data_IF_155362420739
#
_entry.id   IF_155362420739
#
_cell.length_a   1.000
_cell.length_b   1.000
_cell.length_c   1.000
_cell.angle_alpha   90.00
_cell.angle_beta   90.00
_cell.angle_gamma   90.00
#
_symmetry.space_group_name_H-M   'P 1'
#
loop_
_entity.id
_entity.type
_entity.pdbx_description
1 polymer ?
#
# COMPACT_ATOMS: atom_id res chain seq x y z
N UNK A 1 28.72 15.40 -1.28
CA UNK A 1 27.50 15.50 -1.16
C UNK A 1 27.56 14.11 -2.31
N UNK A 2 27.23 12.81 -2.47
CA UNK A 2 27.11 11.74 -3.22
C UNK A 2 25.97 12.21 -3.96
N UNK A 3 25.41 12.32 -5.00
CA UNK A 3 24.55 12.18 -5.95
C UNK A 3 23.91 10.79 -5.73
N UNK A 4 22.76 10.83 -5.17
CA UNK A 4 21.77 9.14 -5.09
C UNK A 4 21.77 9.56 -6.45
N UNK A 5 21.20 7.89 -7.10
CA UNK A 5 20.75 7.96 -8.39
C UNK A 5 19.64 7.89 -7.93
N UNK A 6 18.64 9.19 -8.57
CA UNK A 6 17.41 8.90 -8.26
C UNK A 6 17.05 7.64 -9.54
N UNK A 7 17.05 7.79 -10.58
CA UNK A 7 16.80 6.97 -11.48
C UNK A 7 17.04 5.19 -11.30
N UNK A 8 16.09 4.61 -10.09
CA UNK A 8 16.25 3.40 -10.08
C UNK A 8 15.35 2.05 -10.29
N UNK A 9 15.03 1.14 -10.53
CA UNK A 9 14.33 0.01 -10.52
C UNK A 9 13.15 -0.10 -9.64
N UNK A 10 13.18 0.21 -8.05
CA UNK A 10 12.37 0.80 -7.04
C UNK A 10 11.98 1.36 -7.66
N UNK A 11 12.41 3.47 -7.83
CA UNK A 11 11.55 4.56 -7.76
C UNK A 11 10.72 4.44 -8.80
N UNK A 12 11.08 3.51 -10.00
CA UNK A 12 10.44 3.46 -11.21
C UNK A 12 8.90 2.99 -10.92
N UNK A 13 9.28 1.88 -10.08
CA UNK A 13 7.78 1.04 -9.51
C UNK A 13 7.25 1.73 -9.25
N UNK A 14 7.54 2.26 -7.47
CA UNK A 14 6.81 3.24 -6.71
C UNK A 14 5.52 4.18 -7.79
N UNK A 15 6.89 4.95 -8.59
CA UNK A 15 5.95 6.02 -9.77
C UNK A 15 4.98 5.37 -10.60
N UNK A 16 5.09 4.34 -10.71
CA UNK A 16 4.47 3.28 -11.00
C UNK A 16 2.90 3.10 -10.74
N UNK A 17 2.95 2.87 -9.72
CA UNK A 17 1.90 2.63 -8.65
C UNK A 17 1.02 3.80 -8.16
N UNK A 18 1.56 5.68 -8.49
CA UNK A 18 0.73 6.22 -8.82
C UNK A 18 0.17 6.69 -9.90
N UNK A 19 1.07 6.40 -10.93
CA UNK A 19 0.19 6.35 -11.74
C UNK A 19 -0.81 5.70 -11.92
N UNK A 20 -1.08 4.60 -11.56
CA UNK A 20 -1.97 3.13 -11.71
C UNK A 20 -2.92 3.42 -10.64
N UNK A 21 -3.07 4.63 -9.66
CA UNK A 21 -3.39 4.59 -8.69
C UNK A 21 -4.86 5.34 -9.42
N UNK A 22 -4.97 6.53 -10.11
CA UNK A 22 -6.49 6.96 -11.04
C UNK A 22 -7.28 6.02 -11.95
N UNK A 23 -6.41 4.56 -12.30
CA UNK A 23 -6.92 3.25 -12.87
C UNK A 23 -7.94 2.64 -12.16
N UNK A 24 -7.21 2.53 -10.78
CA UNK A 24 -7.50 1.41 -10.00
C UNK A 24 -8.64 2.24 -9.72
N UNK A 25 -8.99 3.90 -9.05
CA UNK A 25 -10.15 4.55 -9.10
C UNK A 25 -11.12 4.12 -9.83
N UNK A 26 -10.68 4.38 -11.29
CA UNK A 26 -11.75 4.42 -12.56
C UNK A 26 -12.51 3.04 -12.37
N UNK A 27 -12.29 2.00 -12.08
CA UNK A 27 -12.46 1.06 -11.96
C UNK A 27 -13.34 0.21 -11.41
N UNK A 28 -13.41 1.25 -9.98
CA UNK A 28 -14.08 1.28 -8.96
C UNK A 28 -15.12 2.49 -8.88
N UNK A 29 -14.96 3.25 -9.57
CA UNK A 29 -16.15 3.86 -9.80
C UNK A 29 -17.10 3.56 -10.76
N UNK A 30 -16.57 2.50 -11.96
CA UNK A 30 -16.79 2.01 -13.11
C UNK A 30 -18.10 0.69 -12.16
N UNK A 31 -18.09 0.12 -11.08
CA UNK A 31 -18.13 -0.76 -10.71
C UNK A 31 -17.94 -2.21 -11.21
N UNK A 32 -16.70 -2.40 -11.69
CA UNK A 32 -16.49 -3.28 -12.59
C UNK A 32 -15.27 -4.02 -10.89
N UNK A 33 -15.75 -4.80 -10.00
CA UNK A 33 -15.24 -5.01 -9.36
C UNK A 33 -13.91 -6.14 -9.82
N UNK A 34 -14.19 -6.92 -10.78
CA UNK A 34 -13.09 -7.99 -10.40
C UNK A 34 -11.83 -6.81 -11.53
N UNK A 35 -11.82 -6.17 -12.50
CA UNK A 35 -10.88 -5.26 -12.65
C UNK A 35 -10.38 -4.84 -11.32
N UNK A 36 -11.09 -4.00 -10.38
CA UNK A 36 -10.66 -3.07 -9.50
C UNK A 36 -9.62 -4.30 -8.50
N UNK A 37 -9.89 -5.60 -8.07
CA UNK A 37 -9.52 -6.21 -7.33
C UNK A 37 -8.01 -6.52 -8.25
N UNK A 38 -7.94 -7.08 -9.31
CA UNK A 38 -6.54 -7.56 -9.95
C UNK A 38 -6.04 -6.33 -10.19
N UNK A 39 -6.21 -5.44 -10.55
CA UNK A 39 -5.40 -3.94 -10.60
C UNK A 39 -4.73 -4.11 -9.23
N UNK A 40 -5.75 -3.72 -7.88
CA UNK A 40 -5.41 -3.69 -6.38
C UNK A 40 -4.76 -4.73 -6.18
N UNK A 41 -4.38 -5.87 -6.36
CA UNK A 41 -3.47 -7.25 -6.23
C UNK A 41 -2.71 -6.62 -6.75
N UNK A 42 -2.20 -6.59 -8.04
CA UNK A 42 -1.30 -6.25 -8.76
C UNK A 42 -0.17 -5.16 -8.12
N UNK A 43 -1.19 -3.48 -7.61
CA UNK A 43 0.04 -3.07 -6.93
C UNK A 43 0.25 -2.97 -5.68
N UNK A 44 -0.20 -3.85 -5.09
CA UNK A 44 0.20 -4.81 -3.84
C UNK A 44 1.35 -5.55 -4.14
N UNK A 45 1.33 -6.43 -5.23
CA UNK A 45 2.51 -7.15 -5.35
C UNK A 45 3.72 -6.42 -5.77
N UNK A 46 3.70 -5.50 -6.58
CA UNK A 46 4.42 -4.72 -7.04
C UNK A 46 5.27 -4.03 -5.89
N UNK A 47 4.41 -3.34 -4.40
CA UNK A 47 5.28 -2.76 -3.32
C UNK A 47 6.07 -3.70 -2.73
N UNK A 48 5.51 -5.16 -2.87
CA UNK A 48 6.68 -6.16 -2.37
C UNK A 48 7.64 -6.01 -2.64
N UNK A 49 7.51 -6.26 -4.18
CA UNK A 49 8.89 -6.46 -5.34
C UNK A 49 9.60 -5.53 -5.28
N UNK A 50 8.97 -4.06 -5.28
CA UNK A 50 10.17 -2.97 -5.54
C UNK A 50 10.61 -3.02 -4.16
N UNK A 51 10.21 -2.81 -3.24
CA UNK A 51 10.70 -3.22 -1.55
C UNK A 51 11.85 -4.41 -1.29
N UNK A 52 11.86 -5.31 -2.12
CA UNK A 52 12.22 -6.70 -1.94
C UNK A 52 13.96 -6.18 -3.04
N UNK A 53 13.74 -5.60 -4.13
CA UNK A 53 14.76 -5.47 -5.12
C UNK A 53 15.30 -4.13 -4.19
N UNK A 54 14.66 -2.86 -3.49
CA UNK A 54 15.47 -1.94 -3.07
C UNK A 54 16.42 -2.48 -2.12
N UNK A 55 16.17 -3.57 -0.97
CA UNK A 55 16.71 -3.75 -0.13
C UNK A 55 17.60 -4.69 -0.37
N UNK A 56 17.30 -5.91 -1.70
CA UNK A 56 18.70 -6.88 -1.99
C UNK A 56 19.97 -5.82 -2.76
N UNK A 57 19.09 -4.95 -3.37
CA UNK A 57 20.46 -4.31 -4.16
C UNK A 57 20.95 -3.11 -3.52
N UNK A 58 20.69 -2.38 -2.38
CA UNK A 58 21.07 -1.45 -1.59
C UNK A 58 20.51 0.07 -2.21
N UNK A 59 19.88 0.14 -2.90
CA UNK A 59 19.27 0.76 -4.10
C UNK A 59 18.52 1.80 -3.32
N UNK A 60 18.18 2.18 -2.26
CA UNK A 60 17.32 2.55 -1.12
C UNK A 60 17.19 4.37 -1.18
N UNK A 61 16.66 5.22 -1.62
CA UNK A 61 16.59 6.86 -1.70
C UNK A 61 15.79 7.15 -0.67
N UNK A 62 15.91 8.28 -0.73
CA UNK A 62 14.97 8.80 -0.08
C UNK A 62 13.43 9.36 -0.86
N UNK A 63 14.40 9.85 -1.91
CA UNK A 63 12.68 9.98 -2.77
C UNK A 63 12.21 8.86 -2.91
N UNK A 64 12.53 7.33 -3.32
CA UNK A 64 12.01 6.14 -3.26
C UNK A 64 11.28 6.12 -1.84
N UNK A 65 11.71 6.21 -0.75
CA UNK A 65 10.98 6.21 0.37
C UNK A 65 9.87 6.91 0.71
N UNK A 66 10.12 8.15 0.22
CA UNK A 66 8.45 8.90 0.34
C UNK A 66 7.58 8.85 -0.85
N UNK A 67 7.74 8.38 -1.95
CA UNK A 67 7.19 8.05 -2.83
C UNK A 67 6.51 6.43 -2.75
N UNK A 68 6.97 5.75 -1.78
CA UNK A 68 6.79 4.63 -1.20
C UNK A 68 5.42 4.98 -0.14
N UNK A 69 6.20 5.58 0.17
CA UNK A 69 5.29 6.17 1.14
C UNK A 69 3.52 6.68 1.06
N UNK A 70 3.68 7.32 0.38
CA UNK A 70 2.44 7.98 -0.80
C UNK A 70 1.56 6.70 -2.03
N UNK A 71 2.82 6.12 -2.29
CA UNK A 71 1.72 5.00 -2.75
C UNK A 71 1.43 3.78 -1.96
N UNK A 72 1.86 3.54 -0.53
CA UNK A 72 0.90 3.02 0.51
C UNK A 72 -0.23 3.98 0.84
N UNK A 73 -0.46 5.00 1.22
CA UNK A 73 -1.33 5.80 1.16
C UNK A 73 -2.81 5.69 0.41
N UNK A 74 -2.25 5.50 -0.74
CA UNK A 74 -3.20 5.52 -1.81
C UNK A 74 -3.54 4.21 -2.43
N UNK A 75 -2.98 3.15 -1.94
CA UNK A 75 -3.00 1.07 -1.47
C UNK A 75 -4.50 1.81 -0.52
N UNK A 76 -4.37 1.97 0.70
CA UNK A 76 -4.81 2.39 1.75
C UNK A 76 -6.51 3.01 1.58
N UNK A 77 -6.55 4.07 0.89
CA UNK A 77 -7.40 4.63 0.33
C UNK A 77 -8.69 4.17 -0.65
N UNK A 78 -7.71 3.09 -1.23
CA UNK A 78 -8.74 2.38 -2.43
C UNK A 78 -9.12 1.44 -2.12
N UNK A 79 -8.24 0.78 -1.14
CA UNK A 79 -8.98 -0.56 -0.63
C UNK A 79 -9.79 0.05 0.50
N UNK A 80 -9.91 0.95 0.88
CA UNK A 80 -11.13 1.17 1.83
C UNK A 80 -12.24 1.73 1.11
N UNK A 81 -12.02 2.20 -0.10
CA UNK A 81 -13.47 2.19 -1.01
C UNK A 81 -14.10 1.46 -1.49
N UNK A 82 -13.04 0.24 -1.89
CA UNK A 82 -13.28 -1.05 -2.67
C UNK A 82 -14.26 -2.10 -2.06
N UNK A 83 -13.90 -1.86 -0.33
CA UNK A 83 -14.65 -2.47 0.43
C UNK A 83 -15.92 -1.66 0.53
N UNK A 84 -15.97 -0.35 0.82
CA UNK A 84 -16.92 0.45 0.92
C UNK A 84 -18.24 0.09 -0.01
N UNK A 85 -17.67 0.35 -1.68
CA UNK A 85 -18.78 -0.24 -2.84
C UNK A 85 -19.20 -1.14 -2.98
N UNK A 86 -17.90 -2.36 -2.63
CA UNK A 86 -18.42 -3.41 -3.32
C UNK A 86 -18.70 -4.77 -2.31
N UNK A 87 -18.13 -4.58 -0.97
CA UNK A 87 -18.50 -5.66 0.03
C UNK A 87 -18.87 -5.35 1.19
N UNK A 88 -19.77 -4.26 0.93
CA UNK A 88 -20.38 -3.61 2.50
C UNK A 88 -21.81 -4.69 3.04
N UNK A 89 -22.18 -5.40 1.91
CA UNK A 89 -22.83 -6.63 2.38
C UNK A 89 -22.31 -7.59 3.01
N UNK A 90 -21.27 -8.39 2.88
CA UNK A 90 -20.19 -9.33 3.27
C UNK A 90 -19.84 -8.84 4.97
N UNK A 91 -19.23 -7.06 4.77
CA UNK A 91 -19.01 -6.97 5.90
C UNK A 91 -19.93 -6.30 6.90
N UNK A 92 -21.24 -5.81 6.51
CA UNK A 92 -21.69 -5.56 7.59
C UNK A 92 -21.89 -6.32 9.46
N UNK A 93 -21.80 -7.45 9.30
CA UNK A 93 -21.78 -8.44 10.30
C UNK A 93 -19.96 -8.27 11.02
N UNK A 94 -19.46 -7.87 10.59
CA UNK A 94 -17.44 -7.65 10.84
C UNK A 94 -16.74 -6.14 10.68
N UNK A 95 -17.92 -5.47 10.41
CA UNK A 95 -17.43 -3.79 10.41
C UNK A 95 -16.61 -3.38 11.50
N UNK A 96 -16.79 -3.73 12.38
CA UNK A 96 -15.91 -3.87 13.78
C UNK A 96 -14.33 -4.29 13.91
N UNK A 97 -14.63 -5.62 12.95
CA UNK A 97 -12.90 -5.87 12.64
C UNK A 97 -12.56 -5.19 11.94
N UNK A 98 -13.22 -4.84 10.83
CA UNK A 98 -12.48 -3.84 9.86
C UNK A 98 -11.89 -2.29 10.21
N UNK A 99 -12.98 -1.70 11.24
CA UNK A 99 -12.17 -0.73 11.60
C UNK A 99 -11.28 -0.72 12.74
N UNK A 100 -11.24 -2.07 13.55
CA UNK A 100 -10.00 -1.97 14.19
C UNK A 100 -8.73 -2.12 13.38
N UNK A 101 -8.96 -3.16 12.88
CA UNK A 101 -7.78 -3.45 11.42
C UNK A 101 -6.79 -2.43 10.66
N UNK A 102 -7.96 -1.07 10.69
CA UNK A 102 -7.62 0.35 10.10
C UNK A 102 -6.89 0.96 10.92
N UNK A 103 -7.55 0.71 12.14
CA UNK A 103 -7.14 1.87 13.75
C UNK A 103 -6.10 1.75 13.47
N UNK A 104 -5.46 0.37 13.49
CA UNK A 104 -4.30 -0.36 14.03
C UNK A 104 -3.56 0.15 13.28
N UNK A 105 -3.55 -0.28 11.98
CA UNK A 105 -2.98 0.66 10.72
C UNK A 105 -2.26 2.36 10.84
N UNK A 106 -3.72 3.10 11.36
CA UNK A 106 -3.50 3.77 11.24
C UNK A 106 -2.40 4.33 12.36
N UNK A 107 -3.33 4.01 13.67
CA UNK A 107 -1.90 4.05 14.62
C UNK A 107 -0.79 3.60 14.66
N UNK A 108 -0.01 3.10 14.10
CA UNK A 108 1.10 2.23 13.62
C UNK A 108 2.06 3.59 13.01
N UNK A 109 1.02 4.36 11.63
CA UNK A 109 1.65 4.87 10.86
C UNK A 109 1.92 6.52 11.68
N UNK A 110 0.51 6.47 12.75
CA UNK A 110 0.76 7.98 13.69
C UNK A 110 2.13 7.95 14.71
N UNK A 111 2.20 6.74 15.32
CA UNK A 111 3.35 6.62 16.33
C UNK A 111 4.33 6.57 15.36
N UNK A 112 5.14 5.91 14.18
CA UNK A 112 6.14 6.22 13.77
C UNK A 112 6.05 8.14 13.37
N UNK A 113 5.53 8.43 12.86
CA UNK A 113 5.36 9.89 12.34
C UNK A 113 5.79 10.73 13.14
N UNK A 114 4.72 10.50 14.75
CA UNK A 114 5.12 11.60 16.14
C UNK A 114 6.86 10.87 16.65
N UNK A 115 6.84 9.42 16.25
CA UNK A 115 8.13 9.49 17.28
C UNK A 115 9.30 9.46 16.69
N UNK A 116 9.37 9.51 15.34
CA UNK A 116 11.09 9.70 14.36
C UNK A 116 10.22 11.15 13.34
N UNK A 117 9.60 11.64 13.55
CA UNK A 117 9.08 12.46 12.73
C UNK A 117 9.89 12.16 11.25
N UNK A 118 9.72 10.58 10.80
CA UNK A 118 9.52 10.49 9.24
C UNK A 118 8.99 9.33 9.13
N UNK A 119 8.47 8.89 8.28
CA UNK A 119 7.21 8.02 7.35
C UNK A 119 8.41 6.72 8.10
N UNK A 120 7.31 5.68 8.30
CA UNK A 120 7.89 4.50 8.71
C UNK A 120 8.68 3.75 7.78
N UNK A 121 10.16 4.11 8.26
CA UNK A 121 11.12 3.22 7.31
C UNK A 121 11.20 1.71 7.38
N UNK A 122 11.49 0.97 6.33
CA UNK A 122 11.18 -0.35 6.12
C UNK A 122 11.80 -1.10 6.81
N UNK A 123 12.62 -0.63 7.50
CA UNK A 123 13.49 -1.10 8.51
C UNK A 123 12.88 -1.61 9.84
N UNK A 124 11.31 -1.48 10.74
CA UNK A 124 10.70 -1.75 11.03
C UNK A 124 10.22 -3.28 10.58
N UNK A 125 10.74 -4.57 11.16
CA UNK A 125 10.34 -5.60 11.17
C UNK A 125 8.91 -5.76 11.24
N UNK A 126 8.18 -5.05 11.98
CA UNK A 126 6.42 -5.11 12.57
C UNK A 126 5.60 -4.35 11.13
N UNK A 127 6.41 -3.33 10.52
CA UNK A 127 6.09 -2.80 9.21
C UNK A 127 5.83 -3.46 8.29
N UNK A 128 6.72 -4.31 7.97
CA UNK A 128 7.10 -5.21 7.00
C UNK A 128 5.78 -6.31 6.64
N UNK A 129 6.08 -7.20 8.51
CA UNK A 129 4.99 -8.25 8.80
C UNK A 129 3.60 -7.85 8.70
N UNK A 130 2.80 -6.49 8.91
CA UNK A 130 1.63 -6.20 8.55
C UNK A 130 1.31 -5.92 7.22
N UNK A 131 2.10 -5.16 6.78
CA UNK A 131 2.18 -5.04 5.37
C UNK A 131 1.80 -6.38 4.23
N UNK A 132 2.76 -7.19 5.10
CA UNK A 132 2.26 -9.07 4.42
C UNK A 132 1.00 -9.49 4.43
N UNK A 133 0.44 -9.13 6.10
CA UNK A 133 -0.84 -9.79 6.63
C UNK A 133 -1.94 -9.05 5.48
N UNK A 134 -1.30 -7.76 5.90
CA UNK A 134 -2.41 -6.86 5.06
C UNK A 134 -3.04 -7.28 3.37
N UNK A 135 -1.64 -7.72 2.82
CA UNK A 135 -2.02 -8.19 1.54
C UNK A 135 -3.01 -9.26 1.56
N UNK A 136 -2.20 -10.38 1.99
CA UNK A 136 -3.17 -11.24 2.35
C UNK A 136 -4.35 -11.28 2.49
N UNK A 137 -5.01 -10.76 3.58
CA UNK A 137 -5.95 -10.03 3.79
C UNK A 137 -6.87 -9.31 2.56
N UNK A 138 -6.37 -8.40 1.92
CA UNK A 138 -7.15 -8.24 0.91
C UNK A 138 -7.20 -8.80 0.10
N UNK A 139 -6.31 -9.87 -0.29
CA UNK A 139 -6.33 -10.94 -1.89
C UNK A 139 -7.04 -11.90 -1.33
N UNK A 140 -7.85 -12.58 -0.24
CA UNK A 140 -8.86 -13.51 0.10
C UNK A 140 -10.07 -12.53 -0.10
N UNK A 141 -9.88 -11.23 0.39
CA UNK A 141 -11.46 -10.45 0.35
C UNK A 141 -11.85 -10.01 -1.19
N UNK A 142 -10.88 -10.33 -1.68
CA UNK A 142 -11.23 -10.08 -3.13
C UNK A 142 -11.29 -10.99 -4.20
N UNK A 143 -10.61 -12.09 -4.09
CA UNK A 143 -10.05 -13.62 -4.93
C UNK A 143 -11.87 -14.22 -4.30
#
# INVERSE_FOLDING_TARGET
MKKEKIINIPNALSFYRLIVFPLIFFFAYSANEKYFAIFLCLNLVTDVLDGFIARRFNMVTKLGASLDNLGDLGTYLLSIYGIYKFKLHLIKDHTGLLIIFFAVLLVTVLISLIKFRKMPGLHLYSCVLAGYIQGVFFFVLFV
#
